data_IF_250910166563
#
_entry.id   IF_250910166563
#
_cell.length_a   1.000
_cell.length_b   1.000
_cell.length_c   1.000
_cell.angle_alpha   90.00
_cell.angle_beta   90.00
_cell.angle_gamma   90.00
#
_symmetry.space_group_name_H-M   'P 1'
#
loop_
_entity.id
_entity.type
_entity.pdbx_description
1 polymer ?
#
# COMPACT_ATOMS: atom_id res chain seq x y z
N UNK A 1 3.48 67.68 -6.58
CA UNK A 1 4.26 69.05 -6.40
C UNK A 1 4.26 69.64 -4.90
N UNK A 2 5.32 69.79 -4.00
CA UNK A 2 5.43 70.22 -3.00
C UNK A 2 4.89 69.48 -1.79
N UNK A 3 5.09 68.68 -0.39
CA UNK A 3 6.32 69.24 0.15
C UNK A 3 6.33 70.50 1.30
N UNK A 4 6.27 70.83 2.62
CA UNK A 4 6.77 70.76 3.01
C UNK A 4 6.79 70.75 4.73
N UNK A 5 7.03 69.86 5.05
CA UNK A 5 7.67 70.03 6.82
C UNK A 5 7.66 70.80 7.84
N UNK A 6 7.53 71.29 8.86
CA UNK A 6 8.58 70.43 10.12
C UNK A 6 8.20 70.52 11.44
N UNK A 7 8.86 69.43 11.84
CA UNK A 7 9.57 69.58 13.68
C UNK A 7 9.12 69.18 14.91
N UNK A 8 8.96 68.36 15.42
CA UNK A 8 9.92 68.03 16.44
C UNK A 8 10.19 68.64 17.67
N UNK A 9 10.14 67.56 18.79
CA UNK A 9 10.81 67.85 20.05
C UNK A 9 9.89 68.22 21.32
N UNK A 10 9.92 67.95 22.86
CA UNK A 10 10.86 66.98 23.32
C UNK A 10 10.44 66.36 24.78
N UNK A 11 10.24 65.35 25.15
CA UNK A 11 10.30 65.17 26.66
C UNK A 11 10.05 63.89 27.41
N UNK A 12 11.60 63.03 27.82
CA UNK A 12 12.27 62.30 29.01
C UNK A 12 10.90 61.17 29.38
N UNK A 13 11.83 60.15 29.13
CA UNK A 13 12.23 58.81 30.28
C UNK A 13 11.00 58.96 32.03
N UNK A 14 10.52 57.92 31.66
CA UNK A 14 10.77 57.64 33.45
C UNK A 14 10.21 56.13 33.35
N UNK A 15 11.05 55.17 33.94
CA UNK A 15 10.99 53.62 34.15
C UNK A 15 10.34 53.97 35.38
N UNK A 16 9.47 52.98 35.80
CA UNK A 16 10.09 51.88 37.06
C UNK A 16 9.23 50.49 37.22
N UNK A 17 10.50 49.58 37.68
CA UNK A 17 10.27 48.36 37.95
C UNK A 17 9.32 47.16 37.59
N UNK A 18 10.01 46.25 36.82
CA UNK A 18 9.59 44.88 36.59
C UNK A 18 8.91 44.29 38.58
N UNK A 19 7.87 44.04 38.19
CA UNK A 19 6.71 42.82 39.04
C UNK A 19 6.71 41.96 38.51
N UNK A 20 7.49 41.04 39.27
CA UNK A 20 7.64 39.12 38.74
C UNK A 20 6.62 38.83 39.25
N UNK A 21 5.20 38.57 38.18
CA UNK A 21 4.25 37.65 38.79
C UNK A 21 4.25 36.54 38.38
N UNK A 22 4.63 35.69 39.49
CA UNK A 22 4.64 34.24 39.37
C UNK A 22 3.61 33.88 39.13
N UNK A 23 3.87 33.15 37.48
CA UNK A 23 3.00 32.44 36.72
C UNK A 23 2.93 30.69 37.67
N UNK A 24 1.92 30.31 38.59
CA UNK A 24 2.43 28.92 39.16
C UNK A 24 2.10 28.13 38.07
N UNK A 25 2.59 27.89 36.84
CA UNK A 25 2.86 26.79 36.01
C UNK A 25 2.35 25.35 36.13
N UNK A 26 0.85 24.81 36.83
CA UNK A 26 0.19 24.02 37.02
C UNK A 26 1.01 23.20 35.94
N UNK A 27 1.86 22.15 36.24
CA UNK A 27 2.02 20.83 34.86
C UNK A 27 1.04 19.98 35.49
N UNK A 28 0.04 20.00 34.31
CA UNK A 28 -1.06 18.93 34.10
C UNK A 28 -0.01 17.70 33.79
N UNK A 29 0.66 16.58 34.14
CA UNK A 29 1.14 15.81 34.01
C UNK A 29 -0.23 14.88 33.98
N UNK A 30 -0.82 15.03 32.32
CA UNK A 30 -1.78 13.75 31.59
C UNK A 30 -1.23 12.45 31.54
N UNK A 31 -0.90 11.46 33.15
CA UNK A 31 -0.44 10.34 32.76
C UNK A 31 -1.91 9.97 31.47
N UNK A 32 -1.36 9.84 30.21
CA UNK A 32 -2.01 8.90 29.95
C UNK A 32 -1.53 7.67 29.95
N UNK A 33 -2.71 6.91 31.12
CA UNK A 33 -3.11 5.96 31.08
C UNK A 33 -3.74 4.92 30.12
N UNK A 34 -2.45 4.29 29.08
CA UNK A 34 -2.78 3.37 28.20
C UNK A 34 -3.82 2.54 29.11
N UNK A 35 -5.34 2.18 28.68
CA UNK A 35 -5.96 1.25 29.31
C UNK A 35 -5.53 -0.16 29.01
N UNK A 36 -4.69 -1.05 29.86
CA UNK A 36 -3.98 -2.43 29.85
C UNK A 36 -5.81 -3.47 29.98
N UNK A 37 -6.80 -2.99 30.57
CA UNK A 37 -7.51 -3.49 31.20
C UNK A 37 -8.49 -4.98 30.43
N UNK A 38 -8.71 -4.46 29.15
CA UNK A 38 -9.15 -5.34 28.79
C UNK A 38 -8.08 -6.77 27.63
N UNK A 39 -7.27 -6.60 27.96
CA UNK A 39 -6.53 -7.67 27.49
C UNK A 39 -6.08 -8.89 28.90
N UNK A 40 -6.85 -8.31 29.92
CA UNK A 40 -6.21 -9.14 31.24
C UNK A 40 -7.26 -10.64 31.06
N UNK A 41 -8.41 -10.15 31.40
CA UNK A 41 -9.24 -11.19 31.66
C UNK A 41 -9.43 -12.50 30.14
N UNK A 42 -9.08 -12.44 29.04
CA UNK A 42 -8.52 -13.10 27.96
C UNK A 42 -7.62 -14.41 28.37
N UNK A 43 -6.89 -13.63 28.99
CA UNK A 43 -5.33 -14.27 29.07
C UNK A 43 -5.62 -15.64 29.89
N UNK A 44 -6.80 -15.47 30.80
CA UNK A 44 -7.02 -16.28 31.61
C UNK A 44 -7.36 -17.90 30.80
N UNK A 45 -7.54 -17.54 29.65
CA UNK A 45 -8.23 -18.82 28.86
C UNK A 45 -6.46 -19.51 28.58
N UNK A 46 -5.67 -18.82 28.39
CA UNK A 46 -3.78 -19.10 28.44
C UNK A 46 -2.93 -19.35 29.52
N UNK A 47 -2.68 -20.89 29.94
CA UNK A 47 -2.28 -21.10 30.74
C UNK A 47 -0.79 -20.36 30.40
N UNK A 48 0.12 -20.37 31.75
CA UNK A 48 1.45 -20.35 31.65
C UNK A 48 2.49 -21.09 30.78
N UNK A 49 3.43 -20.65 30.33
CA UNK A 49 4.57 -21.87 29.69
C UNK A 49 4.67 -23.16 30.59
N UNK A 50 4.55 -24.26 30.31
CA UNK A 50 5.38 -25.68 30.86
C UNK A 50 6.93 -25.40 30.97
N UNK A 51 7.39 -26.13 31.88
CA UNK A 51 8.98 -25.94 31.96
C UNK A 51 9.23 -26.41 30.71
N UNK A 52 10.65 -25.46 30.12
CA UNK A 52 11.62 -25.76 29.13
C UNK A 52 11.04 -24.84 28.25
N UNK A 53 9.39 -24.18 28.15
CA UNK A 53 8.77 -23.46 26.87
C UNK A 53 9.01 -21.94 27.38
N UNK A 54 8.23 -21.35 26.55
CA UNK A 54 7.92 -19.69 26.70
C UNK A 54 7.12 -19.41 26.15
N UNK A 55 6.23 -18.36 26.56
CA UNK A 55 4.90 -18.17 26.46
C UNK A 55 4.85 -16.52 25.96
N UNK A 56 4.90 -16.44 24.19
CA UNK A 56 4.60 -15.01 23.97
C UNK A 56 3.27 -14.69 23.66
N UNK A 57 3.15 -13.56 23.92
CA UNK A 57 1.67 -12.65 23.32
C UNK A 57 1.93 -11.84 22.60
N UNK A 58 1.00 -11.27 21.35
CA UNK A 58 1.26 -10.41 20.38
C UNK A 58 -0.43 -9.77 20.68
N UNK A 59 -0.26 -8.62 21.49
CA UNK A 59 -1.41 -7.72 20.89
C UNK A 59 -1.28 -7.08 20.01
N UNK A 60 -2.44 -6.80 18.59
CA UNK A 60 -2.68 -5.99 18.03
C UNK A 60 -3.43 -5.19 18.05
N UNK A 61 -2.60 -3.90 17.04
CA UNK A 61 -3.23 -2.41 17.25
C UNK A 61 -4.67 -2.35 16.56
N UNK A 62 -5.34 -1.82 17.33
CA UNK A 62 -7.21 -1.80 16.24
C UNK A 62 -7.46 -1.20 14.80
N UNK A 63 -7.72 -1.73 14.58
CA UNK A 63 -7.55 -1.57 12.65
C UNK A 63 -9.05 -0.52 12.27
N UNK A 64 -9.73 0.08 11.70
CA UNK A 64 -10.82 0.64 11.06
C UNK A 64 -11.31 -0.81 10.03
N UNK A 65 -10.56 -1.16 9.15
CA UNK A 65 -10.76 -2.33 8.25
C UNK A 65 -10.39 -3.67 8.43
N UNK A 66 -10.17 -4.73 9.68
CA UNK A 66 -9.42 -5.69 10.22
C UNK A 66 -9.48 -6.90 8.98
N UNK A 67 -10.17 -6.60 7.82
CA UNK A 67 -10.28 -7.76 7.16
C UNK A 67 -9.18 -7.50 6.15
N UNK A 68 -9.23 -6.83 5.84
CA UNK A 68 -8.03 -5.98 5.15
C UNK A 68 -6.59 -6.11 5.62
N UNK A 69 -6.38 -7.09 6.65
CA UNK A 69 -4.93 -7.03 7.40
C UNK A 69 -4.75 -9.06 8.17
N UNK A 70 -3.76 -9.59 7.61
CA UNK A 70 -3.33 -10.88 7.89
C UNK A 70 -2.11 -10.51 9.18
N UNK A 71 -2.06 -11.69 9.85
CA UNK A 71 -0.80 -11.63 10.98
C UNK A 71 0.41 -12.86 10.41
N UNK A 72 1.55 -12.64 10.28
CA UNK A 72 2.14 -13.66 9.59
C UNK A 72 3.43 -14.15 11.23
N UNK A 73 3.06 -14.89 11.52
CA UNK A 73 3.95 -15.69 12.70
C UNK A 73 5.84 -15.77 12.34
N UNK A 74 6.10 -15.68 12.72
CA UNK A 74 7.81 -16.00 12.12
C UNK A 74 8.55 -16.70 13.41
N UNK A 75 8.66 -17.99 13.57
CA UNK A 75 9.14 -18.56 14.15
C UNK A 75 10.74 -19.25 13.67
N UNK A 76 11.90 -18.84 14.94
CA UNK A 76 12.98 -19.34 14.42
C UNK A 76 13.72 -18.67 15.84
N UNK A 77 15.49 -18.83 15.09
CA UNK A 77 16.51 -18.06 16.41
C UNK A 77 17.86 -17.74 15.77
N UNK A 78 18.21 -16.60 16.44
CA UNK A 78 19.31 -16.17 16.12
C UNK A 78 20.41 -16.66 16.40
N UNK A 79 21.37 -17.02 15.29
CA UNK A 79 22.37 -17.78 15.30
C UNK A 79 23.42 -17.11 14.21
N UNK A 80 24.89 -17.91 14.61
CA UNK A 80 25.79 -17.54 13.63
C UNK A 80 25.92 -18.15 12.58
N UNK A 81 25.92 -17.92 11.36
CA UNK A 81 26.10 -18.64 10.07
C UNK A 81 26.61 -17.54 9.12
N UNK A 82 27.04 -18.79 8.13
CA UNK A 82 27.82 -17.78 6.91
C UNK A 82 26.44 -16.92 5.84
N UNK A 83 27.29 -15.93 4.98
CA UNK A 83 26.40 -14.29 4.77
C UNK A 83 25.57 -15.49 3.43
N UNK A 84 26.31 -16.92 2.80
CA UNK A 84 25.56 -16.91 1.95
C UNK A 84 24.68 -18.30 1.00
N UNK A 85 24.40 -18.56 2.50
CA UNK A 85 23.86 -20.36 2.47
C UNK A 85 22.56 -19.48 2.64
N UNK A 86 21.36 -20.06 2.47
CA UNK A 86 19.75 -19.95 3.08
C UNK A 86 19.78 -21.27 3.63
N UNK A 87 19.31 -20.93 5.46
CA UNK A 87 18.72 -21.31 5.98
C UNK A 87 17.44 -21.62 6.57
N UNK A 88 16.72 -22.89 7.40
CA UNK A 88 15.63 -22.83 7.35
C UNK A 88 15.66 -23.97 8.64
N UNK A 89 15.09 -23.68 9.83
CA UNK A 89 14.99 -24.91 10.88
C UNK A 89 13.84 -25.80 10.36
N UNK A 90 13.90 -27.07 11.06
CA UNK A 90 12.79 -28.30 10.55
C UNK A 90 11.60 -27.73 12.26
N UNK A 91 10.48 -27.88 12.03
CA UNK A 91 9.10 -27.56 12.81
C UNK A 91 8.10 -27.13 12.52
N UNK A 92 7.13 -27.78 13.12
CA UNK A 92 5.42 -27.68 12.86
C UNK A 92 4.86 -26.82 13.86
N UNK A 93 4.29 -25.51 13.60
CA UNK A 93 3.47 -24.96 13.95
C UNK A 93 1.85 -25.02 14.38
N UNK A 94 1.46 -26.17 15.73
CA UNK A 94 0.23 -26.31 15.64
C UNK A 94 -0.32 -25.46 16.20
N UNK A 95 -1.93 -25.53 15.73
CA UNK A 95 -2.86 -24.64 16.15
C UNK A 95 -3.67 -25.43 17.30
N UNK A 96 -4.15 -25.01 18.05
CA UNK A 96 -5.27 -25.37 18.63
C UNK A 96 -6.12 -25.12 19.40
N UNK A 97 -7.13 -25.30 19.87
CA UNK A 97 -8.50 -24.29 20.01
C UNK A 97 -8.82 -24.71 21.60
N UNK A 98 -8.63 -23.89 22.63
CA UNK A 98 -9.03 -24.01 24.30
C UNK A 98 -10.20 -24.36 24.08
N UNK A 99 -10.52 -25.27 25.13
CA UNK A 99 -12.05 -26.04 24.94
C UNK A 99 -12.31 -24.92 26.21
N UNK A 100 -13.82 -25.18 25.83
CA UNK A 100 -14.59 -23.94 26.97
C UNK A 100 -14.75 -22.72 26.23
N UNK A 101 -13.35 -22.11 25.59
CA UNK A 101 -13.08 -20.49 25.37
C UNK A 101 -13.60 -20.41 23.40
N UNK A 102 -13.15 -21.81 22.99
CA UNK A 102 -12.91 -20.84 21.37
C UNK A 102 -12.17 -20.31 20.80
N UNK A 103 -10.88 -19.77 22.21
CA UNK A 103 -9.63 -19.32 21.61
C UNK A 103 -8.68 -20.54 20.76
N UNK A 104 -8.03 -19.97 19.77
CA UNK A 104 -6.99 -20.60 19.69
C UNK A 104 -5.72 -20.22 20.00
N UNK A 105 -4.21 -20.97 20.14
CA UNK A 105 -3.19 -21.22 20.82
C UNK A 105 -2.47 -21.61 19.39
N UNK A 106 -1.29 -21.11 19.63
CA UNK A 106 -0.11 -21.26 18.50
C UNK A 106 1.36 -22.13 18.98
N UNK A 107 1.52 -23.59 19.01
CA UNK A 107 2.84 -24.31 19.90
C UNK A 107 3.95 -24.53 18.63
N UNK A 108 4.94 -24.25 18.91
CA UNK A 108 6.21 -24.89 18.43
C UNK A 108 6.49 -26.19 19.60
N UNK A 109 6.09 -26.80 19.45
CA UNK A 109 6.81 -28.09 20.80
C UNK A 109 8.08 -28.30 20.65
N UNK A 110 8.82 -28.15 19.58
CA UNK A 110 10.38 -28.58 19.54
C UNK A 110 10.65 -27.57 17.95
N UNK A 111 11.85 -26.93 18.37
CA UNK A 111 12.59 -26.76 16.89
C UNK A 111 13.29 -27.79 16.62
N UNK A 112 13.43 -28.29 15.59
CA UNK A 112 13.91 -29.56 14.51
C UNK A 112 15.16 -28.92 14.44
N UNK A 113 16.23 -29.87 13.12
CA UNK A 113 17.75 -29.44 12.75
C UNK A 113 17.63 -28.58 12.37
N UNK A 114 18.42 -27.46 12.31
CA UNK A 114 18.82 -26.62 10.85
C UNK A 114 19.25 -27.48 9.60
N UNK A 115 19.02 -27.36 8.70
CA UNK A 115 18.96 -27.30 6.78
C UNK A 115 19.03 -26.25 6.23
N UNK A 116 20.11 -26.37 5.11
CA UNK A 116 20.29 -25.25 3.92
C UNK A 116 20.98 -25.51 2.59
N UNK A 117 21.07 -24.88 1.76
CA UNK A 117 22.12 -24.83 0.82
C UNK A 117 23.41 -25.06 1.19
N UNK A 118 23.87 -25.84 0.03
CA UNK A 118 25.68 -26.08 0.25
C UNK A 118 26.37 -25.65 -0.35
N UNK A 119 26.02 -24.26 -0.76
CA UNK A 119 26.92 -23.19 -1.58
C UNK A 119 28.12 -23.30 -0.82
N UNK A 120 29.29 -23.61 -1.69
CA UNK A 120 30.65 -23.20 -1.43
C UNK A 120 31.17 -21.93 -0.52
N UNK A 121 32.18 -21.70 0.88
CA UNK A 121 32.54 -20.24 1.44
C UNK A 121 33.65 -20.75 1.64
N UNK A 122 34.13 -19.81 1.27
CA UNK A 122 35.65 -19.69 2.22
C UNK A 122 35.62 -19.95 3.57
N UNK A 123 36.28 -20.84 3.96
CA UNK A 123 36.33 -21.39 5.28
C UNK A 123 36.99 -20.10 6.90
N UNK A 124 37.58 -19.13 5.65
CA UNK A 124 37.95 -17.77 6.69
C UNK A 124 37.31 -16.54 6.74
N UNK A 125 35.95 -16.99 6.05
CA UNK A 125 34.92 -15.92 5.55
C UNK A 125 33.97 -16.21 7.44
N UNK A 126 34.05 -14.34 7.40
CA UNK A 126 33.21 -14.45 8.59
C UNK A 126 32.20 -14.68 8.79
N UNK A 127 31.24 -14.92 9.80
CA UNK A 127 30.41 -15.90 10.32
C UNK A 127 29.11 -14.45 10.67
N UNK A 128 28.42 -14.47 10.28
CA UNK A 128 27.11 -12.67 10.33
C UNK A 128 25.85 -13.52 11.22
N UNK A 129 25.59 -12.78 12.63
CA UNK A 129 24.28 -13.44 12.96
C UNK A 129 22.60 -12.89 12.09
N UNK A 130 22.17 -14.08 12.01
CA UNK A 130 21.18 -13.73 11.35
C UNK A 130 20.01 -14.56 12.30
N UNK A 131 18.79 -14.18 11.74
CA UNK A 131 17.49 -14.84 12.30
C UNK A 131 17.26 -15.93 11.19
N UNK A 132 16.87 -17.26 11.23
CA UNK A 132 17.26 -18.33 10.85
C UNK A 132 15.17 -18.54 11.55
N UNK A 133 14.44 -18.63 10.75
CA UNK A 133 13.40 -18.82 11.02
C UNK A 133 13.14 -20.90 10.51
N UNK A 134 11.68 -21.24 11.13
CA UNK A 134 11.29 -22.47 10.25
C UNK A 134 10.88 -22.47 8.91
N UNK A 135 10.95 -23.50 8.33
CA UNK A 135 10.93 -23.74 6.55
C UNK A 135 9.55 -24.14 6.63
N UNK A 136 9.07 -24.16 5.59
CA UNK A 136 6.98 -24.22 5.55
C UNK A 136 6.30 -22.68 4.89
N UNK A 137 5.26 -22.91 4.87
CA UNK A 137 4.42 -22.29 4.10
C UNK A 137 4.35 -20.96 5.31
N UNK A 138 4.01 -19.65 4.85
CA UNK A 138 3.85 -18.83 5.45
C UNK A 138 3.04 -18.99 6.74
N UNK A 139 3.07 -18.82 7.70
CA UNK A 139 1.27 -18.87 8.79
C UNK A 139 0.73 -17.69 8.83
N UNK A 140 0.12 -17.67 7.62
CA UNK A 140 -0.58 -16.41 8.35
C UNK A 140 -2.16 -16.56 8.30
N UNK A 141 -2.16 -15.90 9.70
CA UNK A 141 -3.68 -15.49 10.33
C UNK A 141 -4.35 -14.43 10.00
N UNK A 142 -5.51 -14.58 10.50
CA UNK A 142 -6.41 -13.46 11.01
C UNK A 142 -6.09 -12.57 11.70
N UNK A 143 -6.64 -11.12 10.89
CA UNK A 143 -6.39 -10.31 12.42
C UNK A 143 -7.34 -10.11 12.82
N UNK A 144 -6.94 -9.99 14.33
CA UNK A 144 -7.75 -9.42 15.33
C UNK A 144 -7.59 -8.82 16.49
N UNK A 145 -7.98 -7.60 16.22
CA UNK A 145 -7.36 -6.58 17.41
C UNK A 145 -7.97 -7.23 19.25
N UNK A 146 -9.37 -7.94 19.02
CA UNK A 146 -9.65 -7.51 19.97
C UNK A 146 -9.61 -9.35 21.02
N UNK A 147 -8.54 -10.30 20.29
CA UNK A 147 -7.98 -10.94 20.86
C UNK A 147 -6.44 -11.58 20.64
N UNK A 148 -5.89 -11.68 21.97
CA UNK A 148 -4.34 -11.48 21.62
C UNK A 148 -3.83 -13.05 21.07
N UNK A 149 -2.85 -12.89 19.81
CA UNK A 149 -2.13 -14.12 19.45
C UNK A 149 -0.99 -14.75 20.40
N UNK A 150 -1.38 -15.91 21.34
CA UNK A 150 -0.80 -16.62 21.93
C UNK A 150 0.01 -17.84 21.51
N UNK A 151 1.46 -17.55 21.46
CA UNK A 151 2.53 -18.28 20.67
C UNK A 151 2.99 -18.97 22.07
N UNK A 152 3.56 -20.69 21.97
CA UNK A 152 4.16 -21.39 23.11
C UNK A 152 5.59 -21.60 22.16
N UNK A 153 6.43 -21.35 22.39
CA UNK A 153 7.61 -21.98 21.72
C UNK A 153 8.38 -22.50 22.96
N UNK A 154 9.55 -23.45 22.35
CA UNK A 154 10.84 -23.58 23.45
C UNK A 154 11.55 -22.75 24.22
N UNK A 155 12.38 -22.74 24.99
CA UNK A 155 13.12 -21.33 25.23
C UNK A 155 13.99 -21.26 24.80
N UNK A 156 14.54 -20.11 24.08
CA UNK A 156 15.59 -19.87 23.38
C UNK A 156 15.27 -19.41 22.18
N UNK A 157 14.06 -20.08 21.40
CA UNK A 157 13.64 -19.32 20.62
C UNK A 157 12.56 -18.26 20.42
N UNK A 158 13.19 -17.31 19.09
CA UNK A 158 12.39 -16.06 19.01
C UNK A 158 11.26 -16.34 18.45
N UNK A 159 10.07 -15.41 19.04
CA UNK A 159 8.78 -15.42 18.38
C UNK A 159 8.42 -13.99 17.52
N UNK A 160 8.92 -13.54 16.37
CA UNK A 160 8.42 -12.15 15.43
C UNK A 160 7.08 -12.36 14.54
N UNK A 161 6.91 -11.21 14.08
CA UNK A 161 5.58 -10.83 12.96
C UNK A 161 5.32 -9.89 12.28
N UNK A 162 5.26 -10.53 11.24
CA UNK A 162 4.86 -9.14 10.32
C UNK A 162 3.32 -8.64 9.69
N UNK A 163 3.07 -7.75 10.11
CA UNK A 163 1.55 -7.40 9.40
C UNK A 163 1.40 -7.17 8.00
N UNK A 164 0.63 -7.71 7.23
CA UNK A 164 0.19 -7.41 5.66
C UNK A 164 -0.86 -7.04 5.54
N UNK A 165 -0.94 -5.92 4.50
CA UNK A 165 -2.18 -5.20 4.41
C UNK A 165 -2.69 -5.50 2.85
N UNK A 166 -3.81 -6.10 2.87
CA UNK A 166 -4.52 -6.16 1.29
C UNK A 166 -4.66 -4.90 0.77
N UNK A 167 -4.24 -4.36 -0.22
CA UNK A 167 -4.28 -2.97 -0.97
C UNK A 167 -5.59 -3.81 -1.39
N UNK A 168 -6.52 -2.35 -1.76
CA UNK A 168 -8.18 -2.52 -1.77
C UNK A 168 -8.45 -2.84 -3.27
N UNK A 169 -8.84 -3.92 -3.27
CA UNK A 169 -8.90 -4.62 -4.81
C UNK A 169 -9.90 -3.52 -5.56
N UNK A 170 -9.25 -2.19 -5.93
CA UNK A 170 -10.30 -1.35 -6.40
C UNK A 170 -9.41 -2.02 -8.05
N UNK A 171 -10.83 -1.82 -8.46
CA UNK A 171 -11.04 -1.73 -10.27
C UNK A 171 -10.03 -0.66 -10.55
N UNK A 172 -9.65 -0.19 -11.29
CA UNK A 172 -8.71 0.87 -11.99
C UNK A 172 -9.94 1.75 -12.45
N UNK A 173 -10.11 2.95 -11.31
CA UNK A 173 -10.63 4.03 -11.65
C UNK A 173 -9.89 5.42 -11.57
N UNK A 174 -9.87 6.42 -12.84
CA UNK A 174 -9.30 7.56 -12.68
C UNK A 174 -10.28 8.85 -13.45
N UNK A 175 -10.27 10.05 -12.32
CA UNK A 175 -10.62 11.50 -12.77
C UNK A 175 -8.90 12.11 -13.75
N UNK A 176 -9.32 12.51 -14.79
CA UNK A 176 -8.61 13.25 -15.70
C UNK A 176 -8.78 14.79 -15.96
N UNK A 177 -8.46 16.11 -15.14
CA UNK A 177 -8.74 16.97 -16.31
C UNK A 177 -8.07 17.41 -17.51
N UNK A 178 -9.26 17.26 -18.28
CA UNK A 178 -8.67 17.73 -19.77
C UNK A 178 -8.43 19.10 -20.20
N UNK A 179 -7.60 19.30 -21.07
CA UNK A 179 -7.20 20.37 -21.70
C UNK A 179 -8.22 21.70 -21.72
N UNK A 180 -9.49 20.81 -22.57
CA UNK A 180 -10.83 21.56 -22.63
C UNK A 180 -11.36 22.01 -21.37
N UNK A 181 -10.82 21.47 -20.45
CA UNK A 181 -11.95 21.80 -19.31
C UNK A 181 -12.71 21.23 -18.41
N UNK A 182 -13.07 20.15 -19.16
CA UNK A 182 -13.94 18.81 -19.08
C UNK A 182 -12.96 17.95 -18.47
N UNK A 183 -13.87 16.83 -17.65
CA UNK A 183 -13.42 16.03 -16.60
C UNK A 183 -13.48 14.26 -17.42
N UNK A 184 -12.66 13.83 -17.66
CA UNK A 184 -12.72 12.34 -18.06
C UNK A 184 -12.29 11.77 -16.94
N UNK A 185 -13.27 10.46 -16.90
CA UNK A 185 -13.20 9.15 -16.19
C UNK A 185 -13.04 8.00 -16.58
N UNK A 186 -12.26 7.29 -16.42
CA UNK A 186 -11.91 5.81 -16.64
C UNK A 186 -11.75 5.10 -15.76
N UNK A 187 -12.46 4.06 -16.13
CA UNK A 187 -13.51 2.79 -14.94
C UNK A 187 -12.98 1.58 -15.61
N UNK A 188 -12.30 0.45 -15.17
CA UNK A 188 -12.59 -0.86 -14.92
C UNK A 188 -13.98 -1.08 -15.34
N UNK A 189 -14.73 -2.69 -16.00
CA UNK A 189 -15.90 -2.81 -15.42
C UNK A 189 -16.28 -3.58 -14.55
N UNK A 190 -17.41 -3.29 -13.42
CA UNK A 190 -17.19 -4.04 -12.29
C UNK A 190 -17.81 -5.42 -12.03
N UNK A 191 -17.23 -6.21 -11.52
CA UNK A 191 -17.50 -7.57 -10.82
C UNK A 191 -16.45 -8.73 -12.07
N UNK A 192 -15.54 -7.46 -13.25
CA UNK A 192 -14.64 -8.33 -13.83
C UNK A 192 -13.48 -8.94 -13.51
N UNK A 193 -13.09 -9.66 -14.32
CA UNK A 193 -11.70 -10.33 -13.84
C UNK A 193 -10.94 -9.19 -13.99
N UNK A 194 -9.69 -9.30 -13.65
CA UNK A 194 -8.31 -8.34 -13.71
C UNK A 194 -7.67 -8.75 -14.54
N UNK A 195 -8.01 -10.18 -15.30
CA UNK A 195 -6.70 -10.52 -16.48
C UNK A 195 -7.57 -10.23 -18.14
N UNK A 196 -8.93 -9.84 -17.96
CA UNK A 196 -9.86 -9.60 -18.87
C UNK A 196 -10.88 -9.31 -18.88
N UNK A 197 -11.80 -8.39 -19.60
CA UNK A 197 -13.42 -7.93 -19.01
C UNK A 197 -13.32 -6.50 -20.07
N UNK A 198 -13.75 -5.22 -19.95
CA UNK A 198 -14.20 -3.91 -20.42
C UNK A 198 -13.14 -2.69 -19.56
N UNK A 199 -13.34 -1.28 -19.96
CA UNK A 199 -13.22 -0.32 -19.09
C UNK A 199 -14.07 0.45 -20.16
N UNK A 200 -14.57 1.53 -19.22
CA UNK A 200 -14.75 2.74 -19.51
C UNK A 200 -14.28 4.13 -20.03
N UNK A 201 -14.38 4.62 -21.14
CA UNK A 201 -14.46 6.44 -20.96
C UNK A 201 -15.57 7.31 -21.11
N UNK A 202 -15.61 7.78 -19.75
CA UNK A 202 -16.73 8.74 -19.80
C UNK A 202 -15.78 10.06 -19.85
N UNK A 203 -16.82 11.10 -20.53
CA UNK A 203 -16.59 13.16 -19.90
C UNK A 203 -17.57 13.49 -19.69
N UNK A 204 -17.10 14.35 -18.78
CA UNK A 204 -18.34 15.08 -18.51
C UNK A 204 -18.08 16.74 -18.65
N UNK A 205 -18.97 17.26 -18.48
CA UNK A 205 -19.13 18.99 -18.40
C UNK A 205 -18.85 19.47 -17.27
N UNK A 206 -18.37 20.21 -17.53
CA UNK A 206 -17.66 21.13 -15.94
C UNK A 206 -18.50 22.54 -15.94
N UNK A 207 -18.84 23.37 -17.26
CA UNK A 207 -19.23 24.56 -17.19
C UNK A 207 -20.25 24.85 -16.17
N UNK A 208 -21.14 24.11 -15.46
CA UNK A 208 -21.62 24.38 -14.44
C UNK A 208 -21.47 23.50 -13.40
N UNK A 209 -20.52 23.11 -13.22
CA UNK A 209 -20.33 21.84 -12.28
C UNK A 209 -19.66 23.08 -10.77
N UNK A 210 -20.36 22.13 -9.39
CA UNK A 210 -19.85 23.17 -8.04
C UNK A 210 -18.83 22.40 -8.03
N UNK A 211 -17.90 22.78 -7.02
CA UNK A 211 -16.85 22.48 -6.43
C UNK A 211 -16.94 21.23 -6.26
N UNK A 212 -15.61 20.29 -6.58
CA UNK A 212 -16.31 18.37 -6.11
C UNK A 212 -17.17 18.20 -7.15
N UNK A 213 -17.72 18.75 -8.03
CA UNK A 213 -19.10 18.02 -8.17
C UNK A 213 -18.66 18.03 -10.16
N UNK A 214 -17.45 17.67 -10.29
CA UNK A 214 -16.69 17.70 -11.65
C UNK A 214 -17.67 16.53 -12.70
N UNK A 215 -18.35 15.49 -12.07
CA UNK A 215 -18.84 14.39 -12.80
C UNK A 215 -20.12 14.62 -12.84
N UNK A 216 -21.04 15.83 -12.54
CA UNK A 216 -22.67 16.18 -12.50
C UNK A 216 -23.43 15.55 -13.90
N UNK A 217 -22.56 16.33 -14.93
CA UNK A 217 -22.87 16.92 -16.34
C UNK A 217 -22.26 16.04 -17.16
N UNK A 218 -22.94 14.32 -17.27
CA UNK A 218 -21.98 13.69 -18.65
C UNK A 218 -22.97 14.15 -19.77
N UNK A 219 -21.66 14.41 -20.64
CA UNK A 219 -21.65 14.73 -21.78
C UNK A 219 -21.69 13.02 -23.17
N UNK A 220 -20.26 12.08 -22.94
CA UNK A 220 -20.16 11.24 -23.20
C UNK A 220 -19.17 10.17 -23.03
N UNK A 221 -19.68 8.93 -23.26
CA UNK A 221 -18.90 8.31 -22.86
C UNK A 221 -19.04 6.56 -24.22
N UNK A 222 -17.52 6.02 -23.94
CA UNK A 222 -17.51 4.20 -24.89
C UNK A 222 -17.04 3.38 -23.90
N UNK A 223 -16.98 2.09 -24.19
CA UNK A 223 -16.78 1.14 -23.64
C UNK A 223 -16.10 0.22 -24.41
N UNK A 224 -14.74 0.10 -24.12
CA UNK A 224 -13.98 -0.72 -24.82
C UNK A 224 -13.39 -2.25 -23.79
N UNK A 225 -13.36 -3.38 -24.40
CA UNK A 225 -12.54 -4.50 -24.06
C UNK A 225 -11.32 -4.08 -23.86
N UNK A 226 -10.85 -4.71 -22.48
CA UNK A 226 -9.34 -4.87 -22.34
C UNK A 226 -9.06 -6.48 -21.95
N UNK A 227 -7.44 -6.92 -22.76
CA UNK A 227 -6.74 -8.16 -22.26
C UNK A 227 -6.03 -7.50 -21.58
N UNK A 228 -6.32 -7.79 -20.26
CA UNK A 228 -5.23 -7.28 -18.97
C UNK A 228 -6.14 -6.09 -17.88
N UNK A 229 -5.18 -5.68 -17.49
CA UNK A 229 -5.55 -5.10 -16.49
C UNK A 229 -5.21 -3.36 -16.73
N UNK A 230 -6.01 -1.93 -16.67
CA UNK A 230 -5.53 -0.85 -17.12
C UNK A 230 -4.38 -0.05 -15.90
N UNK A 231 -3.46 0.09 -16.40
CA UNK A 231 -2.09 0.09 -15.85
C UNK A 231 -2.12 1.99 -15.58
N UNK A 232 -2.23 2.44 -16.98
CA UNK A 232 -1.66 3.89 -16.87
C UNK A 232 -2.65 4.70 -17.72
N UNK A 233 -3.50 5.85 -17.40
CA UNK A 233 -3.77 6.79 -18.00
C UNK A 233 -3.55 8.18 -17.87
N UNK A 234 -3.16 9.16 -19.19
CA UNK A 234 -2.62 9.81 -19.58
C UNK A 234 -2.98 10.58 -20.80
N UNK A 235 -2.47 12.49 -21.06
CA UNK A 235 -2.66 12.15 -22.50
C UNK A 235 -1.68 12.66 -22.72
N UNK A 236 -1.26 12.33 -24.16
CA UNK A 236 -0.50 12.37 -24.78
C UNK A 236 -0.69 13.22 -26.28
N UNK A 237 0.31 13.68 -27.29
CA UNK A 237 0.60 14.39 -28.68
C UNK A 237 0.82 13.33 -29.47
N UNK A 238 -0.22 12.66 -29.87
CA UNK A 238 0.01 12.01 -31.23
C UNK A 238 0.00 12.26 -32.46
N UNK A 239 0.26 13.44 -32.69
CA UNK A 239 0.02 14.55 -34.10
C UNK A 239 0.45 15.68 -34.21
N UNK A 240 0.76 16.32 -35.23
CA UNK A 240 1.79 17.78 -35.21
C UNK A 240 0.54 18.84 -35.18
N UNK A 241 -0.54 18.77 -35.07
CA UNK A 241 -1.63 19.77 -35.78
C UNK A 241 -3.32 18.87 -34.51
N UNK A 242 -3.01 19.14 -33.62
CA UNK A 242 -4.34 18.54 -32.57
C UNK A 242 -4.20 18.21 -30.89
N UNK A 243 -5.80 18.34 -30.53
CA UNK A 243 -5.64 18.38 -28.60
C UNK A 243 -4.72 16.97 -28.07
N UNK A 244 -4.45 17.02 -27.32
CA UNK A 244 -3.77 15.62 -27.08
C UNK A 244 -5.07 14.63 -26.75
N UNK A 245 -3.89 13.08 -27.34
CA UNK A 245 -5.18 12.23 -27.35
C UNK A 245 -5.23 12.02 -25.59
N UNK A 246 -6.37 11.48 -25.08
CA UNK A 246 -6.28 10.11 -24.17
C UNK A 246 -6.12 9.23 -24.16
N UNK A 247 -4.84 8.43 -23.77
CA UNK A 247 -4.38 7.78 -23.74
C UNK A 247 -4.72 6.36 -22.84
N UNK A 248 -5.47 5.40 -22.58
CA UNK A 248 -5.46 4.12 -21.92
C UNK A 248 -4.24 3.23 -21.73
N UNK A 249 -3.16 3.09 -21.39
CA UNK A 249 -2.74 2.15 -20.95
C UNK A 249 -2.74 0.37 -20.52
N UNK A 250 -2.48 -0.31 -20.98
CA UNK A 250 -3.17 -2.10 -20.37
C UNK A 250 -2.29 -2.76 -20.26
N UNK A 251 -2.30 -3.85 -19.29
CA UNK A 251 -0.70 -4.84 -19.44
C UNK A 251 -1.59 -6.18 -19.24
N UNK A 252 -1.30 -6.54 -19.85
CA UNK A 252 -1.92 -8.37 -19.60
C UNK A 252 -1.46 -9.32 -18.37
N UNK A 253 -2.24 -10.05 -17.85
CA UNK A 253 -1.95 -10.83 -17.02
C UNK A 253 -1.29 -11.86 -17.23
N UNK A 254 -0.91 -12.55 -18.56
CA UNK A 254 0.31 -13.36 -18.79
C UNK A 254 1.49 -12.90 -18.37
N UNK A 255 2.33 -14.35 -18.22
CA UNK A 255 4.15 -13.85 -18.08
C UNK A 255 4.64 -13.23 -18.78
N UNK A 256 4.22 -13.15 -19.61
CA UNK A 256 5.24 -12.08 -20.88
C UNK A 256 4.55 -10.51 -20.66
N UNK A 257 3.57 -10.57 -19.65
CA UNK A 257 3.32 -8.64 -19.08
C UNK A 257 3.26 -7.68 -20.41
N UNK A 258 2.74 -8.20 -22.10
CA UNK A 258 2.59 -7.70 -22.71
C UNK A 258 1.73 -6.33 -22.33
N UNK A 259 1.98 -5.08 -23.36
CA UNK A 259 1.45 -3.59 -23.12
C UNK A 259 0.07 -3.75 -24.29
N UNK A 260 -0.85 -3.37 -24.15
CA UNK A 260 -1.50 -2.70 -25.46
C UNK A 260 -1.89 -1.57 -24.49
N UNK A 261 -2.66 -0.20 -25.94
CA UNK A 261 -2.53 1.16 -25.96
C UNK A 261 -3.66 1.12 -26.86
N UNK A 262 -5.14 2.50 -25.58
CA UNK A 262 -5.95 2.89 -26.84
C UNK A 262 -6.04 4.51 -26.76
N UNK A 263 -6.00 4.79 -27.52
CA UNK A 263 -6.28 6.65 -27.76
C UNK A 263 -7.53 6.60 -27.93
N UNK A 264 -7.75 8.00 -27.58
CA UNK A 264 -9.02 8.63 -28.25
C UNK A 264 -8.96 10.01 -28.43
N UNK A 265 -9.35 10.50 -29.40
CA UNK A 265 -9.97 11.90 -29.80
C UNK A 265 -10.97 12.44 -28.83
N UNK A 266 -10.79 13.32 -27.91
CA UNK A 266 -12.00 14.03 -26.62
C UNK A 266 -12.65 15.28 -27.36
N UNK A 267 -13.64 15.17 -28.73
CA UNK A 267 -14.84 16.48 -28.08
C UNK A 267 -15.43 16.86 -27.21
N UNK A 268 -15.93 17.84 -27.65
CA UNK A 268 -17.25 18.33 -26.40
C UNK A 268 -18.23 17.53 -26.14
N UNK A 269 -18.28 16.34 -27.15
CA UNK A 269 -19.43 15.65 -26.83
C UNK A 269 -19.29 14.37 -27.07
N UNK A 270 -18.21 14.14 -28.01
CA UNK A 270 -17.74 12.91 -28.44
C UNK A 270 -16.69 12.63 -27.89
N UNK A 271 -16.48 10.96 -27.63
CA UNK A 271 -15.38 9.84 -27.11
C UNK A 271 -15.06 9.26 -28.74
N UNK A 272 -14.10 9.46 -29.40
CA UNK A 272 -13.80 8.88 -30.35
C UNK A 272 -12.69 8.02 -30.65
N UNK A 273 -12.45 6.77 -30.53
CA UNK A 273 -11.45 5.98 -30.95
C UNK A 273 -10.48 6.13 -31.79
N UNK A 274 -8.98 6.91 -31.78
CA UNK A 274 -8.29 7.54 -32.62
C UNK A 274 -7.35 6.37 -33.44
N UNK A 275 -6.45 5.62 -32.66
CA UNK A 275 -5.77 4.53 -32.26
C UNK A 275 -5.84 3.58 -31.66
N UNK A 276 -5.33 2.26 -31.80
CA UNK A 276 -5.49 1.12 -30.43
C UNK A 276 -4.09 0.06 -31.16
N UNK A 277 -3.34 -0.19 -30.21
CA UNK A 277 -2.32 -1.20 -30.31
C UNK A 277 -2.21 -1.93 -29.55
N UNK A 278 -1.72 -3.10 -29.86
CA UNK A 278 -1.14 -4.66 -29.28
C UNK A 278 -0.31 -5.38 -28.88
N UNK A 279 0.22 -6.63 -28.27
CA UNK A 279 1.12 -7.14 -28.37
C UNK A 279 2.31 -6.14 -28.10
N UNK A 280 2.49 -4.91 -27.59
CA UNK A 280 3.95 -4.36 -27.13
C UNK A 280 4.83 -5.37 -25.91
N UNK A 281 6.06 -5.13 -26.35
CA UNK A 281 6.84 -5.68 -25.41
C UNK A 281 6.38 -4.85 -24.15
N UNK A 282 6.86 -5.43 -22.71
CA UNK A 282 6.46 -5.11 -21.23
C UNK A 282 7.54 -3.25 -20.85
N UNK A 283 8.33 -3.50 -22.07
CA UNK A 283 8.67 -2.25 -21.30
C UNK A 283 8.93 -0.94 -22.99
N UNK A 284 8.13 -1.07 -24.16
CA UNK A 284 7.42 -0.43 -24.95
C UNK A 284 6.91 0.65 -24.48
N UNK A 285 7.16 1.69 -25.03
CA UNK A 285 6.13 3.19 -25.12
C UNK A 285 5.67 2.85 -25.70
N UNK A 286 4.20 3.16 -25.46
CA UNK A 286 2.87 3.62 -25.91
C UNK A 286 2.29 4.45 -27.34
N UNK A 287 3.20 5.23 -26.22
CA UNK A 287 3.01 6.50 -27.85
C UNK A 287 3.68 6.50 -28.79
N UNK A 288 4.56 6.09 -28.88
CA UNK A 288 5.44 5.85 -29.89
C UNK A 288 4.84 4.50 -30.71
N UNK A 289 4.44 3.63 -30.21
CA UNK A 289 3.58 2.81 -30.92
C UNK A 289 2.38 3.29 -31.71
N UNK A 290 1.50 4.34 -30.54
CA UNK A 290 0.09 4.88 -31.36
C UNK A 290 0.83 6.12 -32.23
N UNK A 291 1.95 6.41 -32.10
CA UNK A 291 2.12 7.32 -33.16
C UNK A 291 2.18 6.48 -34.56
N UNK A 292 2.99 5.84 -34.70
CA UNK A 292 3.39 4.64 -35.56
C UNK A 292 2.41 4.25 -36.57
N UNK A 293 0.86 3.87 -35.50
CA UNK A 293 -0.11 3.17 -35.78
C UNK A 293 -0.91 4.09 -36.51
N UNK A 294 -0.65 5.11 -36.60
CA UNK A 294 -1.36 6.85 -37.11
C UNK A 294 -0.65 7.04 -38.61
N UNK A 295 0.36 7.10 -38.56
CA UNK A 295 1.17 7.20 -39.64
C UNK A 295 1.32 6.37 -40.87
N UNK A 296 0.32 4.66 -40.71
CA UNK A 296 0.38 3.88 -42.06
C UNK A 296 1.69 3.10 -42.30
N UNK A 297 1.78 2.57 -43.11
CA UNK A 297 2.47 1.21 -43.78
C UNK A 297 3.41 2.57 -44.54
N UNK A 298 4.08 3.39 -44.63
CA UNK A 298 5.96 4.10 -45.26
C UNK A 298 4.46 4.37 -46.35
N UNK A 299 4.77 6.08 -46.61
CA UNK A 299 5.17 6.38 -47.78
C UNK A 299 6.25 6.46 -47.58
N UNK A 300 6.91 5.51 -48.53
CA UNK A 300 8.51 5.62 -49.43
C UNK A 300 8.55 6.20 -50.55
#
# INVERSE_FOLDING_TARGET
MSETLPSWRDGAVRRPANTMRTIVSIALVALVSISVAFAADDLKAFPPAEEGMTRHVISLPKQQDESAFKVELIIGKTVKTDARNSYFFGGTLETETIPGWGFDRYILRKLGPMAGTLIAVDPDAPQVERFISIGGEARLLRYNSRLPLVVYVPAGVEVRHRLWRAEPTGHFVQKLTLPTGQTAVIAEGDFEARSIGSYSVRIYSTQRAQPDDDTTFFSSGVIRARDGTVENVFLAELGNDGPPSLVVAIRSAGSGGYLSADAFTIGKNTVVLRASVSGLAANADPVVALKSSLQGPNQK
#
